data_IF_405574409920
#
_entry.id   IF_405574409920
#
_cell.length_a   1.000
_cell.length_b   1.000
_cell.length_c   1.000
_cell.angle_alpha   90.00
_cell.angle_beta   90.00
_cell.angle_gamma   90.00
#
_symmetry.space_group_name_H-M   'P 1'
#
loop_
_entity.id
_entity.type
_entity.pdbx_description
1 polymer ?
#
# COMPACT_ATOMS: atom_id res chain seq x y z
N UNK A 1 -26.55 20.70 -7.79
CA UNK A 1 -25.91 20.15 -7.29
C UNK A 1 -24.64 20.61 -6.82
N UNK A 2 -25.09 21.56 -5.79
CA UNK A 2 -23.49 22.21 -5.51
C UNK A 2 -22.20 21.35 -4.78
N UNK A 3 -21.34 21.61 -5.70
CA UNK A 3 -20.04 21.24 -5.52
C UNK A 3 -19.62 22.02 -4.23
N UNK A 4 -19.58 22.40 -3.28
CA UNK A 4 -19.43 23.06 -2.09
C UNK A 4 -18.32 22.44 -1.30
N UNK A 5 -16.79 23.12 -1.25
CA UNK A 5 -15.63 22.42 -1.11
C UNK A 5 -15.78 21.23 0.55
N UNK A 6 -15.43 20.27 0.58
CA UNK A 6 -16.09 19.33 1.27
C UNK A 6 -14.87 19.46 2.36
N UNK A 7 -14.98 20.64 3.45
CA UNK A 7 -14.51 20.11 4.88
C UNK A 7 -14.06 18.98 5.34
N UNK A 8 -13.41 18.24 5.55
CA UNK A 8 -13.62 17.44 6.64
C UNK A 8 -12.12 16.85 7.63
N UNK A 9 -12.85 16.41 8.48
CA UNK A 9 -11.61 16.35 9.89
C UNK A 9 -10.38 15.50 9.37
N UNK A 10 -9.01 16.17 9.36
CA UNK A 10 -7.81 15.13 9.04
C UNK A 10 -7.59 14.48 10.50
N UNK A 11 -7.01 13.55 10.61
CA UNK A 11 -6.35 12.98 11.79
C UNK A 11 -5.21 11.54 11.05
N UNK A 12 -3.94 11.60 11.70
CA UNK A 12 -3.51 10.57 11.73
C UNK A 12 -3.28 8.90 11.71
N UNK A 13 -5.34 8.75 11.10
CA UNK A 13 -5.32 7.07 11.71
C UNK A 13 -4.89 6.57 10.35
N UNK A 14 -4.46 4.96 10.48
CA UNK A 14 -4.35 4.07 9.38
C UNK A 14 -2.81 4.23 8.97
N UNK A 15 -1.65 5.20 9.79
CA UNK A 15 -0.21 5.67 9.02
C UNK A 15 0.20 4.23 10.61
N UNK A 16 -0.70 3.49 10.96
CA UNK A 16 -0.08 2.73 12.31
C UNK A 16 -0.40 0.86 11.66
N UNK A 17 -0.90 1.21 10.11
CA UNK A 17 -0.86 -0.13 9.68
C UNK A 17 -0.17 -0.14 8.97
N UNK A 18 1.14 0.45 8.63
CA UNK A 18 2.29 0.02 7.89
C UNK A 18 3.74 -0.27 8.38
N UNK A 19 3.44 -0.07 9.89
CA UNK A 19 4.89 0.21 10.81
C UNK A 19 5.54 -1.22 10.90
N UNK A 20 6.72 -1.17 9.77
CA UNK A 20 7.95 -2.27 9.96
C UNK A 20 7.96 -2.75 11.79
N UNK A 21 7.80 -4.17 11.58
CA UNK A 21 8.05 -4.70 13.11
C UNK A 21 7.15 -4.74 13.73
N UNK A 22 5.85 -5.04 13.26
CA UNK A 22 4.88 -5.36 13.83
C UNK A 22 4.72 -6.62 14.05
N UNK A 23 5.09 -7.66 13.53
CA UNK A 23 5.73 -9.00 13.78
C UNK A 23 6.88 -9.74 13.37
N UNK A 24 6.95 -10.84 14.30
CA UNK A 24 8.15 -11.42 14.46
C UNK A 24 8.35 -11.65 12.62
N UNK A 25 8.00 -12.12 11.34
CA UNK A 25 7.86 -12.10 10.29
C UNK A 25 8.34 -11.02 9.26
N UNK A 26 8.14 -9.80 10.14
CA UNK A 26 8.91 -8.35 9.44
C UNK A 26 9.98 -8.21 9.83
N UNK A 27 10.50 -7.36 8.91
CA UNK A 27 12.25 -6.50 9.50
C UNK A 27 12.40 -5.72 10.73
N UNK A 28 12.97 -6.24 11.36
CA UNK A 28 13.19 -5.99 13.07
C UNK A 28 12.97 -4.30 13.25
N UNK A 29 13.24 -3.21 12.28
CA UNK A 29 13.47 -1.88 12.59
C UNK A 29 12.16 -1.56 13.15
N UNK A 30 12.18 -0.44 13.88
CA UNK A 30 11.32 0.21 14.84
C UNK A 30 11.09 1.66 14.08
N UNK A 31 10.34 1.66 13.19
CA UNK A 31 10.14 3.41 12.71
C UNK A 31 8.60 4.26 13.18
N UNK A 32 9.14 4.72 13.95
CA UNK A 32 7.88 5.27 14.57
C UNK A 32 7.40 6.56 13.48
N UNK A 33 6.55 5.86 12.72
CA UNK A 33 6.20 6.77 11.28
C UNK A 33 4.63 7.73 11.65
N UNK A 34 5.78 8.54 12.12
CA UNK A 34 5.42 10.15 12.85
C UNK A 34 4.64 10.93 11.77
N UNK A 35 3.42 11.32 11.33
CA UNK A 35 3.33 12.14 9.85
C UNK A 35 2.53 13.40 11.17
N UNK A 36 3.49 14.15 10.29
CA UNK A 36 3.03 15.80 11.06
C UNK A 36 2.77 16.75 9.32
N UNK A 37 1.13 17.03 9.93
CA UNK A 37 0.45 18.14 8.78
C UNK A 37 1.05 19.11 9.48
N UNK A 38 1.65 19.92 7.84
CA UNK A 38 2.55 21.51 8.15
C UNK A 38 1.62 22.33 7.51
N UNK A 39 0.32 21.93 6.84
CA UNK A 39 -0.44 23.09 5.83
C UNK A 39 -1.92 22.15 5.68
N UNK A 40 -2.23 23.20 4.93
CA UNK A 40 -3.87 22.73 4.13
C UNK A 40 -5.02 22.44 5.23
N UNK A 41 -4.69 22.44 6.55
CA UNK A 41 -5.51 22.14 7.72
C UNK A 41 -5.23 23.57 8.76
N UNK A 42 -6.40 23.54 9.39
CA UNK A 42 -7.11 24.49 10.31
C UNK A 42 -7.83 24.39 11.95
N UNK A 43 -7.53 23.48 12.70
CA UNK A 43 -8.50 23.11 14.08
C UNK A 43 -8.73 21.91 13.88
N UNK A 44 -7.93 20.95 12.91
CA UNK A 44 -7.88 19.62 12.13
C UNK A 44 -9.01 19.50 11.32
N UNK A 45 -9.29 20.32 10.42
CA UNK A 45 -10.16 20.73 9.34
C UNK A 45 -9.36 20.74 7.65
N UNK A 46 -10.01 20.36 7.07
CA UNK A 46 -9.15 20.66 5.69
C UNK A 46 -9.83 22.02 4.96
N UNK A 47 -8.60 22.90 4.52
CA UNK A 47 -9.18 23.77 3.89
C UNK A 47 -9.05 23.87 2.68
N UNK A 48 -9.22 23.06 2.22
CA UNK A 48 -9.22 22.95 0.69
C UNK A 48 -7.91 23.59 0.09
N UNK A 49 -6.98 23.88 0.44
CA UNK A 49 -5.50 24.63 0.23
C UNK A 49 -4.72 23.13 0.38
N UNK A 50 -3.82 22.68 -0.35
CA UNK A 50 -2.53 21.95 -0.21
C UNK A 50 -2.24 21.19 0.96
N UNK A 51 -2.46 19.81 1.00
CA UNK A 51 -2.31 18.99 2.65
C UNK A 51 -0.70 19.55 2.04
N UNK A 52 -0.09 19.69 3.13
CA UNK A 52 1.65 19.05 3.36
C UNK A 52 1.46 18.45 4.42
N UNK A 53 2.17 16.82 4.19
CA UNK A 53 2.69 15.99 5.64
C UNK A 53 3.93 15.80 5.44
N UNK A 54 5.12 15.40 6.40
CA UNK A 54 6.05 15.22 6.52
C UNK A 54 6.23 13.94 7.44
N UNK A 55 6.53 13.12 7.01
CA UNK A 55 7.19 11.62 7.84
C UNK A 55 8.33 12.04 8.06
N UNK A 56 9.18 11.56 9.39
CA UNK A 56 10.51 11.87 9.57
C UNK A 56 11.10 10.33 10.28
N UNK A 57 11.90 10.01 9.17
CA UNK A 57 12.44 8.92 9.32
C UNK A 57 13.84 9.45 10.37
N UNK A 58 13.72 8.37 11.83
CA UNK A 58 14.55 8.48 12.86
C UNK A 58 15.63 7.23 13.06
N UNK A 59 15.75 6.60 12.03
CA UNK A 59 16.48 5.14 12.32
C UNK A 59 17.28 5.25 10.95
N UNK A 60 18.35 6.57 10.14
CA UNK A 60 19.07 6.55 9.51
C UNK A 60 20.30 6.23 10.54
N UNK A 61 20.82 5.22 9.95
CA UNK A 61 22.34 4.91 10.28
C UNK A 61 23.18 4.70 8.70
N UNK A 62 24.08 5.88 8.52
CA UNK A 62 24.79 5.86 7.06
C UNK A 62 25.91 4.61 6.94
N UNK A 63 26.16 4.19 7.82
CA UNK A 63 26.85 3.28 8.05
C UNK A 63 26.74 1.69 7.74
N UNK A 64 25.55 1.27 8.25
CA UNK A 64 24.92 0.09 7.05
C UNK A 64 24.90 -0.06 5.70
N UNK A 65 25.12 0.85 5.07
CA UNK A 65 25.12 1.18 3.09
C UNK A 65 26.55 1.40 2.47
N UNK A 66 27.82 1.60 3.93
CA UNK A 66 28.89 2.00 3.25
C UNK A 66 29.17 1.30 2.64
N UNK A 67 29.17 -0.59 2.39
CA UNK A 67 29.47 -1.30 1.68
C UNK A 67 28.97 -1.49 0.39
N UNK A 68 27.81 -0.66 0.12
CA UNK A 68 26.35 -0.99 -1.09
C UNK A 68 27.13 0.25 -2.04
N UNK A 69 28.18 1.05 -1.82
CA UNK A 69 28.79 2.20 -2.32
C UNK A 69 29.27 2.09 -3.90
N UNK A 70 29.91 1.13 -3.80
CA UNK A 70 30.69 0.90 -4.91
C UNK A 70 29.79 -0.05 -6.27
N UNK A 71 28.96 -0.98 -6.08
CA UNK A 71 28.43 -2.53 -6.41
C UNK A 71 26.86 -2.00 -6.65
N UNK A 72 26.41 -2.02 -7.81
CA UNK A 72 24.63 -1.99 -7.79
C UNK A 72 24.23 -2.95 -7.47
N UNK A 73 23.13 -2.79 -6.82
CA UNK A 73 22.53 -4.36 -6.30
C UNK A 73 21.53 -4.86 -7.15
N UNK A 74 21.34 -6.54 -7.28
CA UNK A 74 20.98 -7.07 -8.08
C UNK A 74 18.85 -6.38 -8.15
N UNK A 75 18.67 -6.22 -9.21
CA UNK A 75 17.12 -5.87 -9.24
C UNK A 75 16.48 -4.68 -8.41
N UNK A 76 17.51 -3.66 -8.35
CA UNK A 76 17.36 -2.19 -7.88
C UNK A 76 17.38 -1.01 -8.82
N UNK A 77 17.06 -0.04 -9.12
CA UNK A 77 17.29 0.90 -10.04
C UNK A 77 18.51 1.48 -9.76
N UNK A 78 19.41 0.94 -9.17
CA UNK A 78 20.61 1.44 -9.13
C UNK A 78 21.85 1.82 -10.49
N UNK A 79 21.79 0.70 -11.32
CA UNK A 79 22.12 0.97 -12.72
C UNK A 79 21.33 1.65 -13.82
N UNK A 80 20.15 1.37 -13.87
CA UNK A 80 19.30 2.23 -14.66
C UNK A 80 19.24 3.93 -14.47
N UNK A 81 19.11 4.39 -12.73
CA UNK A 81 18.95 5.56 -12.83
C UNK A 81 20.61 6.30 -13.03
N UNK A 82 21.95 5.21 -12.97
CA UNK A 82 23.65 6.12 -13.09
C UNK A 82 22.93 5.89 -14.50
N UNK A 83 22.63 5.26 -15.11
CA UNK A 83 22.86 5.34 -16.61
C UNK A 83 21.86 6.70 -17.66
N UNK A 84 20.36 6.72 -16.58
CA UNK A 84 19.75 7.67 -17.03
C UNK A 84 20.42 9.14 -17.03
N UNK A 85 20.55 9.27 -15.37
CA UNK A 85 21.73 10.51 -14.76
C UNK A 85 22.55 11.29 -15.09
N UNK A 86 23.77 10.02 -15.05
CA UNK A 86 24.84 10.24 -15.16
C UNK A 86 25.57 10.25 -13.80
N UNK A 87 25.08 10.58 -12.88
CA UNK A 87 25.56 10.03 -11.23
C UNK A 87 24.83 8.74 -10.92
N UNK A 88 25.19 8.52 -9.71
CA UNK A 88 24.81 7.83 -9.04
C UNK A 88 24.24 7.98 -7.48
N UNK A 89 23.16 6.90 -7.77
CA UNK A 89 22.28 7.48 -6.46
C UNK A 89 22.70 6.51 -5.49
N UNK A 90 22.66 7.05 -4.05
CA UNK A 90 23.33 6.79 -2.46
C UNK A 90 22.69 5.71 -2.85
N UNK A 91 23.00 4.89 -1.90
CA UNK A 91 22.16 3.44 -1.60
C UNK A 91 21.08 3.59 -0.46
N UNK A 92 21.54 4.56 0.69
CA UNK A 92 20.64 5.38 1.80
C UNK A 92 19.74 5.78 1.49
N UNK A 93 19.75 6.73 0.23
CA UNK A 93 18.57 7.38 -0.59
C UNK A 93 17.87 6.71 -2.01
N UNK A 94 18.06 5.52 -2.04
CA UNK A 94 17.64 5.05 -3.09
C UNK A 94 16.67 4.35 -2.39
N UNK A 95 16.89 3.26 -0.98
CA UNK A 95 15.92 2.61 -0.35
C UNK A 95 14.45 3.73 -0.17
N UNK A 96 15.04 5.40 -0.16
CA UNK A 96 14.12 6.41 0.54
C UNK A 96 13.41 6.03 -0.95
N UNK A 97 13.90 6.21 -2.43
CA UNK A 97 13.05 6.29 -3.43
C UNK A 97 12.23 5.33 -3.74
N UNK A 98 12.75 4.08 -3.23
CA UNK A 98 11.97 2.62 -3.88
C UNK A 98 11.40 2.33 -2.21
N UNK A 99 11.13 2.61 -1.28
CA UNK A 99 10.72 1.77 -0.15
C UNK A 99 9.88 2.84 0.36
N UNK A 100 9.77 4.02 0.73
CA UNK A 100 9.70 5.13 1.18
C UNK A 100 8.61 5.94 0.74
N UNK A 101 8.06 6.19 -0.85
CA UNK A 101 7.08 6.84 -1.42
C UNK A 101 5.98 6.44 -0.85
N UNK A 102 5.69 4.76 -0.49
CA UNK A 102 4.69 3.80 -0.38
C UNK A 102 4.61 4.64 0.78
N UNK A 103 5.23 4.96 2.59
CA UNK A 103 4.84 5.97 3.44
C UNK A 103 4.25 7.32 2.95
N UNK A 104 4.89 8.27 2.21
CA UNK A 104 4.29 9.61 1.85
C UNK A 104 2.72 8.77 1.07
N UNK A 105 2.77 8.00 0.03
CA UNK A 105 1.68 7.64 -0.31
C UNK A 105 0.53 7.23 0.58
N UNK A 106 0.91 5.90 1.34
CA UNK A 106 0.18 5.55 2.46
C UNK A 106 -0.58 6.65 3.26
N UNK A 107 0.18 7.87 3.87
CA UNK A 107 -0.60 8.55 4.32
C UNK A 107 -1.63 10.11 3.69
N UNK A 108 -0.76 10.00 2.40
CA UNK A 108 -2.02 10.44 1.18
C UNK A 108 -2.98 9.73 1.18
N UNK A 109 -2.98 8.25 0.69
CA UNK A 109 -4.22 7.13 0.87
C UNK A 109 -5.29 7.05 2.20
N UNK A 110 -4.62 7.39 3.21
CA UNK A 110 -5.46 7.07 4.59
C UNK A 110 -6.30 8.75 4.11
N UNK A 111 -5.69 9.84 3.92
CA UNK A 111 -6.40 10.92 3.93
C UNK A 111 -7.74 10.36 2.64
N UNK A 112 -7.56 10.10 1.66
CA UNK A 112 -8.38 10.17 0.48
C UNK A 112 -9.35 8.81 0.84
N UNK A 113 -8.64 7.71 1.88
CA UNK A 113 -9.43 6.45 1.96
C UNK A 113 -11.04 7.42 2.54
N UNK A 114 -9.99 8.14 3.95
CA UNK A 114 -11.55 9.01 5.06
C UNK A 114 -12.15 9.65 3.83
N UNK A 115 -11.97 10.56 3.05
CA UNK A 115 -12.85 11.38 2.52
C UNK A 115 -14.00 10.75 1.49
N UNK A 116 -13.38 9.56 1.05
CA UNK A 116 -14.04 8.86 -0.16
C UNK A 116 -15.33 7.48 0.66
N UNK A 117 -14.82 7.57 2.36
CA UNK A 117 -15.84 6.83 3.16
C UNK A 117 -16.98 8.19 3.76
N UNK A 118 -16.30 9.35 4.01
CA UNK A 118 -17.29 10.19 4.31
C UNK A 118 -18.26 10.81 3.47
N UNK A 119 -17.87 11.47 2.12
CA UNK A 119 -18.44 11.54 0.94
C UNK A 119 -19.46 10.72 0.56
N UNK A 120 -18.62 9.40 -0.22
CA UNK A 120 -19.55 8.46 -0.47
C UNK A 120 -19.89 7.15 0.02
N UNK A 121 -19.64 7.18 0.99
CA UNK A 121 -19.52 5.86 1.70
C UNK A 121 -18.74 4.54 1.17
N UNK A 122 -17.47 5.32 0.86
CA UNK A 122 -17.01 4.36 -0.11
C UNK A 122 -15.97 3.75 0.94
N UNK A 123 -16.30 2.05 0.60
CA UNK A 123 -15.17 1.50 1.30
C UNK A 123 -14.34 0.65 0.78
N UNK A 124 -13.21 0.81 1.25
CA UNK A 124 -11.95 0.06 0.80
C UNK A 124 -11.17 -1.36 1.32
N UNK A 125 -11.16 -2.09 1.29
CA UNK A 125 -10.12 -3.28 1.83
C UNK A 125 -9.47 -4.33 1.26
N UNK A 126 -8.17 -4.13 1.68
CA UNK A 126 -7.04 -4.94 1.24
C UNK A 126 -6.57 -5.84 2.18
N UNK A 127 -6.35 -7.30 1.47
CA UNK A 127 -5.88 -8.85 2.19
C UNK A 127 -4.47 -9.25 1.50
N UNK A 128 -4.14 -9.81 1.59
CA UNK A 128 -3.51 -10.92 1.57
C UNK A 128 -4.01 -11.98 0.77
N UNK A 129 -3.72 -12.65 -0.50
CA UNK A 129 -4.61 -13.81 -0.87
C UNK A 129 -4.06 -14.39 -1.25
N UNK A 130 -2.36 -14.58 -1.54
CA UNK A 130 -1.01 -15.30 -1.96
C UNK A 130 -0.05 -15.13 -1.22
N UNK A 131 0.93 -15.97 -1.21
CA UNK A 131 2.30 -15.78 -0.28
C UNK A 131 3.09 -16.71 -1.41
N UNK A 132 4.09 -16.79 -2.02
CA UNK A 132 4.67 -17.82 -2.55
C UNK A 132 3.82 -18.59 -3.53
N UNK A 133 3.72 -20.23 -3.17
CA UNK A 133 2.64 -21.33 -4.38
C UNK A 133 1.64 -21.37 -3.09
N UNK A 134 1.08 -20.74 -2.16
CA UNK A 134 -0.13 -20.60 -1.43
C UNK A 134 -0.68 -19.59 -1.99
N UNK A 135 -1.88 -20.20 -1.69
CA UNK A 135 -3.15 -18.94 -2.05
C UNK A 135 -4.68 -19.31 -1.54
N UNK A 136 -5.38 -18.89 -0.84
CA UNK A 136 -6.92 -19.18 -1.02
C UNK A 136 -7.52 -19.56 -1.85
N UNK A 137 -8.39 -20.08 -1.63
CA UNK A 137 -9.42 -21.18 -2.12
C UNK A 137 -10.36 -20.55 -3.03
N UNK A 138 -10.23 -20.25 -4.71
CA UNK A 138 -11.04 -19.91 -5.33
C UNK A 138 -12.85 -19.56 -4.83
N UNK A 139 -12.88 -20.56 -4.01
CA UNK A 139 -14.55 -20.78 -3.69
C UNK A 139 -14.78 -19.62 -2.35
N UNK A 140 -13.45 -19.97 -1.56
CA UNK A 140 -13.22 -18.79 -0.14
C UNK A 140 -12.89 -17.41 -0.62
N UNK A 141 -12.13 -16.70 -1.35
CA UNK A 141 -11.58 -15.58 -2.28
C UNK A 141 -13.18 -15.24 -2.18
N UNK A 142 -13.91 -16.10 -3.59
CA UNK A 142 -15.54 -15.48 -4.15
C UNK A 142 -16.25 -15.13 -3.01
N UNK A 143 -16.38 -15.83 -1.76
CA UNK A 143 -17.02 -15.08 -0.55
C UNK A 143 -16.89 -14.11 0.21
N UNK A 144 -14.88 -14.09 0.13
CA UNK A 144 -14.24 -12.97 1.28
C UNK A 144 -14.89 -11.81 0.13
N UNK A 145 -14.84 -11.91 -1.10
CA UNK A 145 -15.09 -10.55 -2.15
C UNK A 145 -16.33 -9.90 -2.04
N UNK A 146 -17.37 -11.13 -1.13
CA UNK A 146 -18.75 -10.72 -1.35
C UNK A 146 -19.20 -10.37 -0.14
N UNK A 147 -18.40 -10.76 0.85
CA UNK A 147 -18.40 -10.50 2.63
C UNK A 147 -18.52 -9.12 2.78
N UNK A 148 -19.01 -8.89 3.97
CA UNK A 148 -18.71 -7.68 4.84
C UNK A 148 -17.21 -7.26 5.42
N UNK A 149 -16.38 -7.97 4.93
CA UNK A 149 -14.96 -8.51 6.08
C UNK A 149 -14.69 -6.81 5.96
N UNK A 150 -14.37 -6.69 7.36
CA UNK A 150 -13.69 -5.15 7.57
C UNK A 150 -12.02 -5.22 7.91
N UNK A 151 -11.82 -3.78 7.24
CA UNK A 151 -9.76 -3.91 7.66
C UNK A 151 -9.80 -4.11 9.00
N UNK A 152 -10.21 -3.73 10.07
CA UNK A 152 -10.18 -4.59 11.68
C UNK A 152 -10.03 -6.06 12.14
N UNK A 153 -10.50 -6.71 11.01
CA UNK A 153 -10.89 -8.20 10.89
C UNK A 153 -9.57 -8.82 10.47
N UNK A 154 -8.90 -8.18 9.00
CA UNK A 154 -7.93 -8.62 7.99
C UNK A 154 -7.15 -8.20 8.99
N UNK A 155 -6.22 -6.94 9.62
CA UNK A 155 -5.44 -6.71 10.35
C UNK A 155 -5.17 -7.34 11.96
N UNK A 156 -6.29 -8.18 12.32
CA UNK A 156 -5.86 -9.31 13.31
C UNK A 156 -5.20 -10.13 12.89
N UNK A 157 -4.79 -10.71 11.28
CA UNK A 157 -3.92 -12.11 11.31
C UNK A 157 -2.69 -11.57 10.69
N UNK A 158 -1.50 -12.21 11.45
CA UNK A 158 -0.30 -11.70 11.30
C UNK A 158 0.38 -11.11 9.74
N UNK A 159 -0.58 -12.01 8.54
CA UNK A 159 -0.01 -11.95 7.02
C UNK A 159 -1.28 -11.47 6.72
N UNK A 160 -1.77 -10.79 7.44
CA UNK A 160 -2.99 -9.87 6.78
C UNK A 160 -4.48 -10.97 5.57
N UNK A 161 -4.00 -11.99 6.12
CA UNK A 161 -5.17 -12.96 5.22
C UNK A 161 -6.46 -13.32 6.27
N UNK A 162 -7.83 -13.41 5.64
CA UNK A 162 -8.81 -13.32 6.29
C UNK A 162 -9.01 -14.96 6.40
N UNK A 163 -8.28 -15.60 5.86
CA UNK A 163 -8.86 -17.11 5.85
C UNK A 163 -7.89 -17.89 7.04
N UNK A 164 -8.12 -18.44 8.25
CA UNK A 164 -7.02 -18.36 9.20
C UNK A 164 -6.23 -19.98 8.34
N UNK A 165 -6.58 -20.89 7.56
CA UNK A 165 -5.92 -22.04 7.40
C UNK A 165 -5.09 -21.82 6.11
N UNK A 166 -5.32 -21.02 5.39
CA UNK A 166 -4.54 -20.26 4.63
C UNK A 166 -3.42 -19.62 4.84
N UNK A 167 -3.91 -18.54 6.32
CA UNK A 167 -2.84 -17.83 6.93
C UNK A 167 -1.72 -18.41 7.40
N UNK A 168 -2.03 -20.30 7.85
CA UNK A 168 -1.40 -20.66 8.70
C UNK A 168 -0.18 -21.34 8.18
N UNK A 169 -0.31 -21.36 6.55
CA UNK A 169 0.28 -22.05 5.92
C UNK A 169 1.21 -21.30 5.40
N UNK A 170 0.94 -19.86 4.95
CA UNK A 170 1.69 -18.71 4.65
C UNK A 170 2.70 -18.29 5.39
N UNK A 171 2.71 -18.59 6.59
CA UNK A 171 2.97 -18.12 7.84
C UNK A 171 4.28 -19.23 7.64
N UNK A 172 4.54 -20.32 7.69
CA UNK A 172 5.03 -21.08 7.24
C UNK A 172 5.99 -21.13 5.85
N UNK A 173 5.62 -20.58 5.05
CA UNK A 173 6.22 -20.16 3.50
C UNK A 173 7.03 -19.32 3.95
N UNK A 174 6.94 -18.11 4.82
CA UNK A 174 7.71 -17.12 5.19
C UNK A 174 8.74 -17.57 5.91
N UNK A 175 8.46 -18.32 7.20
CA UNK A 175 9.54 -18.77 7.82
C UNK A 175 10.34 -19.67 7.49
N UNK A 176 10.11 -20.66 6.34
CA UNK A 176 10.95 -21.62 5.39
C UNK A 176 11.95 -20.59 4.37
N UNK A 177 11.07 -19.83 4.13
CA UNK A 177 12.08 -18.69 3.14
C UNK A 177 13.10 -17.86 4.31
N UNK A 178 12.37 -17.50 5.15
CA UNK A 178 13.61 -16.50 6.45
C UNK A 178 14.65 -17.93 6.40
N UNK A 179 14.51 -18.58 6.94
CA UNK A 179 15.28 -19.93 7.00
C UNK A 179 16.55 -19.71 6.06
N UNK A 180 16.23 -20.03 5.05
CA UNK A 180 16.80 -20.49 3.76
C UNK A 180 17.49 -18.82 3.28
N UNK A 181 17.09 -17.58 4.36
CA UNK A 181 17.73 -16.71 4.04
C UNK A 181 17.37 -15.64 2.25
N UNK A 182 16.45 -16.30 2.29
CA UNK A 182 15.29 -16.20 0.42
C UNK A 182 14.35 -15.27 1.17
N UNK A 183 13.31 -14.75 -0.28
CA UNK A 183 12.16 -14.12 -0.16
C UNK A 183 11.25 -14.79 -1.07
N UNK A 184 10.07 -14.29 -0.36
CA UNK A 184 8.95 -14.30 -1.07
C UNK A 184 8.11 -13.81 -1.48
N UNK A 185 7.44 -13.34 -2.59
CA UNK A 185 6.03 -12.38 -2.97
C UNK A 185 5.25 -13.16 -2.58
N UNK A 186 4.46 -12.02 -2.79
CA UNK A 186 2.65 -12.07 -2.22
C UNK A 186 1.43 -11.75 -3.65
N UNK A 187 0.85 -12.19 -3.22
CA UNK A 187 -0.71 -11.13 -3.95
C UNK A 187 -1.48 -10.80 -3.15
N UNK A 188 -1.80 -9.42 -3.04
CA UNK A 188 -2.62 -8.29 -2.45
C UNK A 188 -4.34 -8.34 -3.41
N UNK A 189 -5.30 -8.77 -2.55
CA UNK A 189 -6.82 -8.68 -3.05
C UNK A 189 -7.70 -7.44 -2.53
N UNK A 190 -7.73 -6.54 -2.83
CA UNK A 190 -8.07 -5.20 -2.99
C UNK A 190 -9.66 -5.30 -3.44
N UNK A 191 -10.71 -4.86 -2.56
CA UNK A 191 -12.15 -4.50 -2.82
C UNK A 191 -12.65 -3.14 -2.26
N UNK A 192 -13.26 -3.03 -2.86
CA UNK A 192 -13.94 -1.12 -3.18
C UNK A 192 -15.20 -1.82 -3.37
N UNK A 193 -15.96 -0.83 -2.17
CA UNK A 193 -17.76 -1.09 -2.51
C UNK A 193 -17.92 -0.10 -2.10
N UNK A 194 -19.50 -0.05 -2.54
CA UNK A 194 -20.42 1.41 -2.71
C UNK A 194 -19.51 2.51 -3.51
N UNK A 195 -18.87 1.39 -4.64
CA UNK A 195 -18.58 2.78 -5.74
C UNK A 195 -19.58 2.78 -6.21
N UNK A 196 -20.34 4.46 -6.69
CA UNK A 196 -20.47 5.38 -7.63
C UNK A 196 -20.25 4.82 -8.81
N UNK A 197 -21.81 4.77 -9.75
CA UNK A 197 -21.99 4.53 -10.75
C UNK A 197 -21.07 5.54 -11.64
N UNK A 198 -20.39 5.64 -12.83
CA UNK A 198 -20.00 6.45 -13.46
C UNK A 198 -18.74 7.33 -13.26
N UNK A 199 -18.03 6.52 -12.02
CA UNK A 199 -16.45 6.98 -11.71
C UNK A 199 -15.76 6.18 -12.75
N UNK A 200 -14.99 7.77 -12.80
CA UNK A 200 -13.76 7.68 -14.06
C UNK A 200 -13.72 8.61 -15.05
N UNK A 201 -12.70 8.87 -15.85
CA UNK A 201 -13.05 9.43 -17.41
C UNK A 201 -12.90 8.45 -18.50
N UNK A 202 -13.93 8.84 -19.50
CA UNK A 202 -13.96 8.25 -20.79
C UNK A 202 -12.89 7.81 -21.68
N UNK A 203 -12.26 6.96 -22.58
CA UNK A 203 -11.61 7.27 -23.71
C UNK A 203 -10.19 7.10 -22.41
N UNK A 204 -8.96 6.63 -22.95
CA UNK A 204 -7.49 6.98 -22.38
C UNK A 204 -7.46 6.83 -20.98
N UNK A 205 -8.19 7.46 -19.90
CA UNK A 205 -7.98 7.76 -18.49
C UNK A 205 -9.37 6.89 -18.15
N UNK A 206 -9.31 5.76 -18.43
CA UNK A 206 -10.57 4.74 -17.66
C UNK A 206 -10.29 4.29 -16.27
N UNK A 207 -11.00 4.15 -15.32
CA UNK A 207 -10.86 3.80 -13.80
C UNK A 207 -9.74 2.75 -13.98
N UNK A 208 -10.12 1.98 -14.60
CA UNK A 208 -8.98 0.59 -14.39
C UNK A 208 -7.70 0.80 -14.85
N UNK A 209 -7.52 1.55 -15.85
CA UNK A 209 -6.36 1.98 -16.47
C UNK A 209 -5.80 2.92 -15.86
N UNK A 210 -6.30 3.67 -14.79
CA UNK A 210 -5.59 4.68 -13.87
C UNK A 210 -5.60 3.43 -12.68
N UNK A 211 -6.43 2.64 -12.70
CA UNK A 211 -5.79 1.84 -11.27
C UNK A 211 -4.44 0.93 -11.32
N UNK A 212 -4.36 0.34 -12.68
CA UNK A 212 -3.36 -0.44 -13.39
C UNK A 212 -2.34 0.58 -12.74
N UNK A 213 -2.23 1.39 -13.79
CA UNK A 213 -0.79 2.87 -13.92
C UNK A 213 -0.54 2.87 -12.36
N UNK A 214 -1.85 3.00 -11.51
CA UNK A 214 -1.61 3.41 -10.08
C UNK A 214 -0.34 2.20 -9.16
N UNK A 215 -1.58 0.84 -9.58
CA UNK A 215 -0.29 -0.36 -8.85
C UNK A 215 0.52 -0.97 -9.32
N UNK A 216 1.38 -0.77 -10.90
CA UNK A 216 2.18 -0.81 -11.46
C UNK A 216 3.46 0.15 -10.95
N UNK A 217 3.12 1.13 -11.16
CA UNK A 217 4.11 2.41 -10.29
C UNK A 217 4.58 2.24 -8.88
N UNK A 218 4.13 1.15 -8.26
CA UNK A 218 4.33 1.03 -6.76
C UNK A 218 5.31 -0.17 -7.01
N UNK A 219 6.57 0.27 -6.32
CA UNK A 219 7.51 -1.25 -6.51
C UNK A 219 7.61 -1.92 -6.32
N UNK A 220 8.65 -3.12 -6.56
CA UNK A 220 8.24 -5.08 -6.68
C UNK A 220 7.57 -5.62 -7.10
N UNK A 221 6.21 -4.32 -7.86
CA UNK A 221 4.92 -5.41 -8.47
C UNK A 221 5.47 -5.59 -9.74
N UNK A 222 5.25 -6.99 -10.18
CA UNK A 222 5.40 -7.32 -11.78
C UNK A 222 4.41 -7.89 -12.25
N UNK A 223 3.22 -8.04 -11.98
CA UNK A 223 2.28 -8.95 -12.36
C UNK A 223 0.95 -8.25 -12.85
N UNK A 224 0.02 -9.49 -13.36
CA UNK A 224 -1.36 -9.00 -13.57
C UNK A 224 -2.56 -8.98 -12.90
N UNK A 225 -3.56 -7.79 -13.09
CA UNK A 225 -4.59 -7.59 -12.23
C UNK A 225 -5.28 -7.90 -13.05
N UNK A 226 -6.53 -8.30 -11.96
CA UNK A 226 -7.52 -8.64 -12.57
C UNK A 226 -9.22 -7.82 -11.88
N UNK A 227 -9.91 -6.78 -13.12
CA UNK A 227 -10.48 -6.10 -12.52
C UNK A 227 -12.03 -6.79 -12.22
N UNK A 228 -12.57 -7.25 -11.70
CA UNK A 228 -13.99 -7.71 -11.71
C UNK A 228 -15.06 -7.04 -10.71
N UNK A 229 -16.23 -6.17 -11.55
CA UNK A 229 -16.72 -5.67 -11.38
C UNK A 229 -18.28 -7.01 -10.87
N UNK A 230 -18.40 -6.82 -9.25
CA UNK A 230 -19.18 -7.72 -8.99
C UNK A 230 -20.62 -7.11 -9.31
N UNK A 231 -20.84 -5.99 -10.08
CA UNK A 231 -22.13 -5.32 -10.42
C UNK A 231 -22.39 -4.89 -12.17
N UNK A 232 -22.23 -6.39 -12.39
CA UNK A 232 -23.05 -6.23 -14.15
C UNK A 232 -24.47 -6.60 -13.68
N UNK A 233 -24.71 -6.47 -12.58
CA UNK A 233 -26.47 -6.36 -12.46
C UNK A 233 -27.51 -5.43 -12.13
N UNK A 234 -27.02 -4.03 -13.03
CA UNK A 234 -27.63 -3.05 -14.02
C UNK A 234 -28.16 -3.30 -14.86
N UNK A 235 -29.05 -3.62 -15.60
CA UNK A 235 -29.94 -4.07 -16.48
C UNK A 235 -31.75 -4.08 -16.24
#
# INVERSE_FOLDING_TARGET
MSTFGTIFQVTTFGLDRRKPGQSKLTTPRKEQDLVKILSGTEANLTLGTPICLVVQNQDFTPADYANMLDIPRSSHADCTYQKKYGIRHPPAEEDQVQEKPSDELHAAGAIAEKWLYEKYGIEIVAYVSGIGQIQIPTETEALLKQSMLKSSEVDQSLVRCPDEKTAELMIHEIEAALNDQDSVGGIITCVCRNILPGIGIVVFDELEAMLAHAMLSMPATKDTYSFNSLSHEFR
#
